data_IF_485319740329
#
_entry.id   IF_485319740329
#
_cell.length_a   1.000
_cell.length_b   1.000
_cell.length_c   1.000
_cell.angle_alpha   90.00
_cell.angle_beta   90.00
_cell.angle_gamma   90.00
#
_symmetry.space_group_name_H-M   'P 1'
#
loop_
_entity.id
_entity.type
_entity.pdbx_description
1 polymer ?
#
# COMPACT_ATOMS: atom_id res chain seq x y z
N UNK A 1 -30.08 0.16 17.77
CA UNK A 1 -29.09 0.63 16.04
C UNK A 1 -27.86 0.73 16.09
N UNK A 2 -27.39 0.55 15.34
CA UNK A 2 -25.82 0.59 15.30
C UNK A 2 -25.86 1.86 14.48
N UNK A 3 -25.06 2.76 14.80
CA UNK A 3 -24.82 4.18 13.92
C UNK A 3 -24.08 3.52 12.53
N UNK A 4 -24.70 4.31 11.24
CA UNK A 4 -24.44 3.94 9.61
C UNK A 4 -23.88 5.44 9.75
N UNK A 5 -22.57 4.98 8.50
CA UNK A 5 -21.58 6.37 8.45
C UNK A 5 -21.66 6.66 7.05
N UNK A 6 -21.84 7.76 6.49
CA UNK A 6 -21.36 8.39 5.08
C UNK A 6 -20.40 9.30 5.38
N UNK A 7 -19.10 8.89 4.36
CA UNK A 7 -18.17 9.98 3.78
C UNK A 7 -18.13 10.59 2.59
N UNK A 8 -18.63 11.99 2.72
CA UNK A 8 -18.62 12.94 1.31
C UNK A 8 -17.12 13.00 0.99
N UNK A 9 -17.06 12.63 -0.05
CA UNK A 9 -15.54 13.28 -0.87
C UNK A 9 -15.79 14.18 -1.99
N UNK A 10 -15.64 15.60 -1.22
CA UNK A 10 -16.03 16.65 -2.56
C UNK A 10 -15.26 17.44 -2.99
N UNK A 11 -14.73 18.01 -4.32
CA UNK A 11 -14.12 18.41 -4.96
C UNK A 11 -14.53 20.07 -4.99
N UNK A 12 -13.50 20.72 -4.46
CA UNK A 12 -13.96 22.19 -4.44
C UNK A 12 -12.98 22.91 -5.64
N UNK A 13 -14.18 23.74 -6.63
CA UNK A 13 -13.17 24.59 -7.50
C UNK A 13 -13.60 25.85 -7.15
N UNK A 14 -12.31 27.01 -8.42
CA UNK A 14 -12.22 28.38 -7.70
C UNK A 14 -13.14 29.20 -8.14
N UNK A 15 -13.28 29.95 -7.71
CA UNK A 15 -14.48 30.98 -7.89
C UNK A 15 -15.07 31.40 -8.92
N UNK A 16 -13.92 31.17 -9.67
CA UNK A 16 -14.16 31.70 -11.73
C UNK A 16 -15.53 30.07 -12.28
N UNK A 17 -15.52 29.27 -11.22
CA UNK A 17 -16.11 27.96 -11.69
C UNK A 17 -17.38 27.74 -10.72
N UNK A 18 -17.73 28.88 -10.24
CA UNK A 18 -18.96 28.69 -9.39
C UNK A 18 -20.38 28.03 -9.49
N UNK A 19 -20.59 27.61 -10.81
CA UNK A 19 -21.55 27.40 -11.68
C UNK A 19 -21.22 25.27 -11.13
N UNK A 20 -19.55 24.85 -10.98
CA UNK A 20 -19.37 23.55 -10.83
C UNK A 20 -19.76 23.87 -8.97
N UNK A 21 -19.47 24.45 -8.63
CA UNK A 21 -19.38 24.40 -6.89
C UNK A 21 -20.87 24.32 -6.62
N UNK A 22 -21.65 25.05 -7.21
CA UNK A 22 -23.32 24.95 -7.42
C UNK A 22 -24.05 23.28 -7.27
N UNK A 23 -23.36 22.66 -8.51
CA UNK A 23 -23.95 21.83 -8.52
C UNK A 23 -23.42 20.49 -7.91
N UNK A 24 -22.20 20.75 -7.41
CA UNK A 24 -21.92 19.70 -6.29
C UNK A 24 -22.10 20.07 -5.17
N UNK A 25 -22.55 21.52 -5.03
CA UNK A 25 -23.78 21.46 -3.79
C UNK A 25 -24.78 21.05 -3.47
N UNK A 26 -25.56 20.85 -4.93
CA UNK A 26 -27.33 20.23 -5.10
C UNK A 26 -27.01 19.08 -4.89
N UNK A 27 -25.71 17.86 -5.45
CA UNK A 27 -25.66 16.63 -5.05
C UNK A 27 -25.48 16.69 -4.14
N UNK A 28 -24.59 17.21 -2.95
CA UNK A 28 -24.34 16.85 -1.04
C UNK A 28 -25.54 17.42 -0.46
N UNK A 29 -26.56 18.46 -0.97
CA UNK A 29 -27.64 18.15 -0.47
C UNK A 29 -28.80 17.07 -0.71
N UNK A 30 -29.05 16.21 -1.73
CA UNK A 30 -29.48 15.54 -2.13
C UNK A 30 -28.78 13.99 -1.53
N UNK A 31 -27.59 13.98 -1.35
CA UNK A 31 -26.64 12.61 0.24
C UNK A 31 -26.98 13.25 1.12
N UNK A 32 -27.04 14.54 1.56
CA UNK A 32 -27.58 14.36 3.31
C UNK A 32 -29.01 14.18 3.75
N UNK A 33 -30.05 14.33 2.22
CA UNK A 33 -30.86 14.12 2.65
C UNK A 33 -31.84 12.66 2.33
N UNK A 34 -31.00 11.87 1.10
CA UNK A 34 -31.62 9.97 0.83
C UNK A 34 -30.54 9.36 2.27
N UNK A 35 -29.56 9.39 2.58
CA UNK A 35 -28.42 9.34 3.69
C UNK A 35 -28.79 9.63 4.89
N UNK A 36 -29.80 10.09 5.12
CA UNK A 36 -29.99 11.35 6.27
C UNK A 36 -30.44 10.04 7.93
N UNK A 37 -30.46 8.97 7.58
CA UNK A 37 -30.24 7.72 8.45
C UNK A 37 -28.78 7.48 9.01
N UNK A 38 -27.29 8.21 8.09
CA UNK A 38 -25.99 8.42 8.65
C UNK A 38 -25.69 9.64 8.98
N UNK A 39 -24.58 9.06 9.98
CA UNK A 39 -23.65 10.20 9.95
C UNK A 39 -22.86 10.88 8.97
N UNK A 40 -23.04 11.35 8.71
CA UNK A 40 -22.40 12.59 7.31
C UNK A 40 -21.00 13.52 7.67
N UNK A 41 -20.15 12.87 6.90
CA UNK A 41 -18.90 13.42 7.76
C UNK A 41 -18.35 13.67 5.92
N UNK A 42 -18.07 15.20 6.10
CA UNK A 42 -17.43 15.99 4.79
C UNK A 42 -15.95 16.44 4.53
N UNK A 43 -15.42 15.70 3.68
CA UNK A 43 -14.10 15.90 3.45
C UNK A 43 -13.98 16.86 2.00
N UNK A 44 -13.70 17.91 2.22
CA UNK A 44 -13.47 18.64 0.89
C UNK A 44 -12.15 18.93 0.52
N UNK A 45 -12.25 18.49 -1.15
CA UNK A 45 -10.48 18.38 -1.53
C UNK A 45 -11.10 19.72 -3.22
N UNK A 46 -9.57 20.92 -2.81
CA UNK A 46 -9.48 21.63 -3.93
C UNK A 46 -8.91 20.76 -4.91
N UNK A 47 -9.30 21.41 -5.90
CA UNK A 47 -8.78 20.78 -7.38
C UNK A 47 -7.50 21.15 -8.00
N UNK A 48 -7.23 22.46 -7.64
CA UNK A 48 -5.75 22.96 -7.47
C UNK A 48 -5.07 22.69 -6.26
N UNK A 49 -5.13 22.05 -5.62
CA UNK A 49 -4.68 21.81 -4.10
C UNK A 49 -3.53 20.35 -4.81
N UNK A 50 -2.31 20.76 -4.58
CA UNK A 50 -1.47 20.03 -4.45
C UNK A 50 -1.63 18.67 -4.02
N UNK A 51 -1.19 17.24 -4.52
CA UNK A 51 -1.37 16.03 -3.73
C UNK A 51 -1.34 15.98 -2.12
N UNK A 52 -0.25 16.47 -1.62
CA UNK A 52 -0.18 16.54 -0.03
C UNK A 52 -0.95 17.62 0.77
N UNK A 53 -1.60 18.38 0.03
CA UNK A 53 -3.08 19.32 0.82
C UNK A 53 -3.77 18.38 1.30
N UNK A 54 -4.45 17.78 -0.24
CA UNK A 54 -5.63 16.78 -0.28
C UNK A 54 -5.40 15.87 0.83
N UNK A 55 -3.87 15.07 0.83
CA UNK A 55 -3.68 14.03 1.74
C UNK A 55 -3.77 14.25 3.33
N UNK A 56 -3.31 15.39 3.74
CA UNK A 56 -3.57 16.04 4.91
C UNK A 56 -5.04 16.63 5.41
N UNK A 57 -6.09 17.45 4.75
CA UNK A 57 -6.94 17.22 5.01
C UNK A 57 -7.91 16.24 5.21
N UNK A 58 -7.49 15.12 4.26
CA UNK A 58 -8.23 13.58 4.00
C UNK A 58 -7.69 13.18 5.39
N UNK A 59 -6.82 13.03 6.22
CA UNK A 59 -6.35 12.35 7.51
C UNK A 59 -6.92 13.42 8.24
N UNK A 60 -6.70 14.80 8.59
CA UNK A 60 -7.69 15.56 9.90
C UNK A 60 -8.96 15.21 10.04
N UNK A 61 -9.80 14.93 9.06
CA UNK A 61 -10.85 14.41 9.15
C UNK A 61 -11.24 13.26 9.45
N UNK A 62 -10.54 11.97 8.84
CA UNK A 62 -10.26 10.53 9.53
C UNK A 62 -10.05 10.59 10.99
N UNK A 63 -9.16 11.07 11.79
CA UNK A 63 -9.14 11.23 12.93
C UNK A 63 -10.14 11.53 13.72
N UNK A 64 -11.22 11.98 13.35
CA UNK A 64 -12.71 12.49 13.65
C UNK A 64 -13.36 11.70 13.84
N UNK A 65 -13.28 10.72 13.09
CA UNK A 65 -13.95 9.11 12.96
C UNK A 65 -13.41 8.04 13.78
N UNK A 66 -14.48 7.94 15.11
CA UNK A 66 -14.42 6.73 15.87
C UNK A 66 -14.85 5.05 15.42
N UNK A 67 -14.46 4.03 15.77
CA UNK A 67 -14.34 2.72 15.51
C UNK A 67 -16.08 2.04 15.98
N UNK A 68 -16.59 3.34 16.23
CA UNK A 68 -18.30 2.71 16.42
C UNK A 68 -19.37 2.67 15.44
N UNK A 69 -19.17 3.04 13.93
CA UNK A 69 -19.82 2.88 13.01
C UNK A 69 -20.06 1.32 12.73
N UNK A 70 -21.25 0.86 12.13
CA UNK A 70 -21.11 -0.63 11.94
C UNK A 70 -21.20 -0.32 10.19
N UNK A 71 -20.97 0.31 9.39
CA UNK A 71 -21.34 0.52 7.92
C UNK A 71 -20.51 1.57 7.81
N UNK A 72 -20.04 1.83 6.28
CA UNK A 72 -19.41 3.01 6.35
C UNK A 72 -20.38 2.95 3.82
N UNK A 73 -20.47 4.33 3.91
CA UNK A 73 -20.86 4.45 2.59
C UNK A 73 -20.11 5.69 2.28
N UNK A 74 -19.49 5.40 1.26
CA UNK A 74 -18.41 6.51 0.30
C UNK A 74 -19.10 7.18 -0.33
N UNK A 75 -19.26 8.57 -0.95
CA UNK A 75 -19.55 9.36 -2.13
C UNK A 75 -18.53 10.15 -2.36
N UNK A 76 -18.43 9.94 -3.68
CA UNK A 76 -17.49 10.38 -4.60
C UNK A 76 -18.44 11.98 -5.20
N UNK A 77 -18.27 13.07 -4.85
CA UNK A 77 -18.96 14.06 -5.55
C UNK A 77 -18.11 15.23 -5.84
N UNK A 78 -18.40 15.23 -7.66
CA UNK A 78 -16.86 15.67 -8.23
C UNK A 78 -17.73 16.12 -9.34
N UNK A 79 -17.52 17.28 -10.03
CA UNK A 79 -17.70 16.76 -11.71
C UNK A 79 -16.92 16.48 -12.23
N UNK A 80 -15.38 16.73 -12.06
CA UNK A 80 -14.49 15.69 -13.07
C UNK A 80 -14.85 14.51 -13.06
N UNK A 81 -13.17 13.54 -13.33
CA UNK A 81 -12.96 12.40 -12.96
C UNK A 81 -12.32 12.31 -11.45
N UNK A 82 -13.60 11.48 -10.76
CA UNK A 82 -12.65 11.06 -9.72
C UNK A 82 -12.33 9.92 -9.58
N UNK A 83 -11.36 10.02 -8.37
CA UNK A 83 -9.77 8.81 -8.66
C UNK A 83 -8.60 9.12 -10.05
N UNK A 84 -9.00 10.32 -10.97
CA UNK A 84 -7.79 11.18 -11.48
C UNK A 84 -7.17 12.38 -11.30
N UNK A 85 -8.41 13.10 -11.22
CA UNK A 85 -7.88 14.40 -11.63
C UNK A 85 -8.53 15.53 -10.27
N UNK A 86 -9.66 15.56 -10.21
CA UNK A 86 -10.52 16.21 -9.05
C UNK A 86 -10.55 16.05 -7.80
N UNK A 87 -10.73 14.30 -7.84
CA UNK A 87 -10.58 14.02 -6.41
C UNK A 87 -9.34 12.67 -6.95
N UNK A 88 -8.10 13.02 -6.14
CA UNK A 88 -6.96 11.80 -6.47
C UNK A 88 -7.09 10.56 -5.85
N UNK A 89 -6.96 9.95 -6.16
CA UNK A 89 -7.26 8.33 -5.73
C UNK A 89 -6.31 8.04 -4.07
N UNK A 90 -5.61 8.59 -4.28
CA UNK A 90 -4.74 8.77 -2.77
C UNK A 90 -5.83 9.01 -1.23
N UNK A 91 -6.82 9.65 -1.71
CA UNK A 91 -7.49 10.49 -0.76
C UNK A 91 -8.32 9.18 -0.63
N UNK A 92 -9.36 8.46 -1.85
CA UNK A 92 -9.92 7.45 -1.52
C UNK A 92 -9.37 6.06 -0.68
N UNK A 93 -7.43 5.85 -0.92
CA UNK A 93 -7.25 4.62 -0.68
C UNK A 93 -7.43 4.78 0.97
N UNK A 94 -6.96 6.15 1.40
CA UNK A 94 -6.85 7.04 2.88
C UNK A 94 -8.02 6.57 3.21
N UNK A 95 -9.39 7.05 2.89
CA UNK A 95 -10.50 6.46 3.20
C UNK A 95 -10.82 4.94 3.59
N UNK A 96 -10.51 4.38 2.39
CA UNK A 96 -10.70 2.72 2.75
C UNK A 96 -10.04 2.06 3.33
N UNK A 97 -8.22 2.81 3.74
CA UNK A 97 -7.28 2.11 4.73
C UNK A 97 -8.06 2.59 5.94
N UNK A 98 -8.04 3.71 6.08
CA UNK A 98 -9.00 4.11 7.51
C UNK A 98 -9.99 3.32 7.82
N UNK A 99 -10.92 3.05 7.10
CA UNK A 99 -12.07 1.94 7.54
C UNK A 99 -11.87 0.65 7.97
N UNK A 100 -11.12 0.26 6.89
CA UNK A 100 -10.10 -1.15 7.23
C UNK A 100 -9.53 -1.21 8.59
N UNK A 101 -8.34 0.02 9.24
CA UNK A 101 -7.99 0.15 10.29
C UNK A 101 -8.64 -0.26 11.28
N UNK A 102 -10.07 0.43 11.43
CA UNK A 102 -11.20 0.84 12.34
C UNK A 102 -11.88 -0.49 12.61
N UNK A 103 -12.32 -1.43 11.36
CA UNK A 103 -12.76 -2.46 11.41
C UNK A 103 -14.25 -2.16 10.96
N UNK A 104 -14.78 -0.92 10.10
CA UNK A 104 -15.80 -0.47 9.71
C UNK A 104 -15.97 -0.87 7.96
N UNK A 105 -16.56 -1.76 7.93
CA UNK A 105 -17.25 -2.19 6.49
C UNK A 105 -17.50 -1.19 5.52
N UNK A 106 -17.04 -1.06 4.45
CA UNK A 106 -17.74 -0.37 3.55
C UNK A 106 -18.65 -1.11 2.55
N UNK A 107 -20.29 -0.55 2.49
CA UNK A 107 -21.39 -1.02 1.87
C UNK A 107 -21.02 -0.87 0.34
N UNK A 108 -20.72 0.33 0.36
CA UNK A 108 -20.61 1.13 -1.46
C UNK A 108 -19.86 2.11 -1.64
N UNK A 109 -19.23 2.26 -2.62
CA UNK A 109 -18.46 3.75 -3.34
C UNK A 109 -19.63 4.16 -4.36
N UNK A 110 -20.24 5.29 -3.89
CA UNK A 110 -21.10 6.18 -5.22
C UNK A 110 -20.56 7.24 -5.74
N UNK A 111 -19.90 6.98 -7.07
CA UNK A 111 -19.13 7.94 -8.09
C UNK A 111 -20.62 8.94 -8.34
N UNK A 112 -20.55 10.00 -7.68
CA UNK A 112 -21.22 11.03 -8.22
C UNK A 112 -20.49 12.03 -9.00
N UNK A 113 -20.17 11.47 -10.30
CA UNK A 113 -19.39 12.12 -11.62
C UNK A 113 -20.17 13.57 -12.43
N UNK A 114 -20.40 14.45 -12.54
CA UNK A 114 -20.97 15.43 -13.09
C UNK A 114 -20.23 16.08 -14.29
N UNK A 115 -20.11 15.41 -15.35
CA UNK A 115 -19.93 16.08 -16.54
C UNK A 115 -19.02 16.80 -16.79
N UNK A 116 -17.34 16.29 -15.96
CA UNK A 116 -16.32 17.60 -15.94
C UNK A 116 -15.52 16.96 -16.93
N UNK A 117 -15.49 17.30 -19.07
CA UNK A 117 -13.98 17.77 -19.44
C UNK A 117 -14.26 18.89 -20.20
N UNK A 118 -15.32 19.59 -20.11
CA UNK A 118 -14.93 21.10 -20.74
C UNK A 118 -15.86 21.82 -19.62
N UNK A 119 -16.03 23.14 -18.64
CA UNK A 119 -17.14 23.73 -18.32
C UNK A 119 -18.12 24.47 -19.30
N UNK A 120 -18.69 23.06 -20.27
CA UNK A 120 -19.82 23.37 -20.70
C UNK A 120 -21.18 22.09 -19.98
N UNK A 121 -22.38 22.71 -20.04
CA UNK A 121 -23.17 21.73 -19.22
C UNK A 121 -23.65 21.03 -20.24
N UNK A 122 -24.08 19.84 -20.53
CA UNK A 122 -24.88 19.33 -21.88
C UNK A 122 -25.56 19.73 -22.72
N UNK A 123 -26.40 21.09 -21.62
CA UNK A 123 -26.84 21.91 -22.90
C UNK A 123 -25.71 22.68 -23.72
N UNK A 124 -24.92 23.30 -23.40
CA UNK A 124 -23.85 24.05 -23.85
C UNK A 124 -23.09 23.41 -24.87
N UNK A 125 -22.98 22.38 -24.76
CA UNK A 125 -22.35 21.14 -25.67
C UNK A 125 -23.14 20.64 -26.76
N UNK A 126 -24.34 21.11 -26.43
CA UNK A 126 -25.54 20.33 -27.28
C UNK A 126 -25.82 22.05 -28.42
N UNK A 127 -25.70 23.26 -28.00
CA UNK A 127 -25.78 24.31 -28.34
C UNK A 127 -24.68 24.45 -29.42
N UNK A 128 -23.72 24.35 -28.62
CA UNK A 128 -22.05 24.55 -29.61
C UNK A 128 -22.08 23.44 -30.85
N UNK A 129 -22.78 22.56 -30.94
CA UNK A 129 -22.79 21.70 -32.05
C UNK A 129 -24.15 20.97 -32.16
N UNK A 130 -25.18 21.62 -32.94
CA UNK A 130 -26.78 21.16 -32.58
C UNK A 130 -27.00 20.06 -33.79
N UNK A 131 -25.93 19.33 -34.13
CA UNK A 131 -25.88 18.23 -35.03
C UNK A 131 -25.61 16.84 -34.04
N UNK A 132 -25.11 17.01 -32.91
CA UNK A 132 -25.05 15.87 -32.27
C UNK A 132 -26.53 15.77 -32.02
N UNK A 133 -27.07 14.00 -31.97
CA UNK A 133 -28.20 13.69 -31.44
C UNK A 133 -28.47 13.78 -30.19
N UNK A 134 -29.47 14.10 -29.49
CA UNK A 134 -30.04 14.11 -28.07
C UNK A 134 -29.38 12.53 -27.51
N UNK A 135 -29.10 11.54 -27.66
CA UNK A 135 -28.78 10.24 -27.44
C UNK A 135 -27.04 10.21 -27.61
N UNK A 136 -26.24 10.93 -28.30
CA UNK A 136 -25.33 11.02 -28.46
C UNK A 136 -24.15 11.39 -27.43
N UNK A 137 -22.94 10.24 -26.64
CA UNK A 137 -22.66 10.06 -25.58
C UNK A 137 -21.41 11.40 -25.93
N UNK A 138 -21.28 11.79 -24.73
CA UNK A 138 -20.09 13.25 -24.31
C UNK A 138 -19.33 12.76 -23.80
N UNK A 139 -18.26 11.90 -23.93
CA UNK A 139 -16.88 11.37 -23.29
C UNK A 139 -17.13 10.20 -22.39
N UNK A 140 -16.46 9.11 -22.43
CA UNK A 140 -16.79 7.74 -21.53
C UNK A 140 -16.40 7.76 -20.25
N UNK A 141 -17.12 8.28 -19.35
CA UNK A 141 -16.54 8.25 -17.83
C UNK A 141 -16.88 6.75 -17.17
N UNK A 142 -17.05 5.36 -17.71
CA UNK A 142 -16.35 3.82 -18.08
C UNK A 142 -14.77 4.16 -17.45
N UNK A 143 -13.92 4.56 -17.83
CA UNK A 143 -12.58 4.68 -17.83
C UNK A 143 -12.02 5.16 -16.63
N UNK A 144 -12.36 6.00 -15.36
CA UNK A 144 -12.30 6.31 -14.48
C UNK A 144 -12.56 6.02 -13.27
N UNK A 145 -13.63 4.76 -13.42
CA UNK A 145 -14.25 4.26 -12.75
C UNK A 145 -13.22 2.81 -12.76
N UNK A 146 -13.20 2.60 -13.78
CA UNK A 146 -12.33 1.12 -13.95
C UNK A 146 -10.77 1.46 -13.66
N UNK A 147 -10.06 2.65 -13.79
CA UNK A 147 -8.69 2.82 -13.33
C UNK A 147 -9.19 2.92 -11.35
N UNK A 148 -10.06 3.49 -11.18
CA UNK A 148 -10.22 3.81 -9.60
C UNK A 148 -10.25 2.05 -9.12
N UNK A 149 -11.15 1.10 -9.52
CA UNK A 149 -11.27 -0.22 -9.36
C UNK A 149 -10.17 -1.01 -9.30
N UNK A 150 -9.29 -0.85 -9.87
CA UNK A 150 -8.11 -1.41 -10.62
C UNK A 150 -7.16 -1.40 -9.31
N UNK A 151 -6.60 0.00 -8.76
CA UNK A 151 -6.24 0.38 -7.81
C UNK A 151 -6.49 0.32 -6.70
N UNK A 152 -7.98 0.14 -6.07
CA UNK A 152 -8.48 -0.55 -4.95
C UNK A 152 -8.26 -1.46 -5.00
N UNK A 153 -8.37 -2.47 -5.78
CA UNK A 153 -8.54 -4.00 -5.46
C UNK A 153 -6.85 -4.28 -5.27
N UNK A 154 -5.88 -3.16 -5.48
CA UNK A 154 -4.65 -3.70 -5.62
C UNK A 154 -3.94 -3.48 -4.07
N UNK A 155 -4.92 -2.61 -3.28
CA UNK A 155 -4.68 -1.96 -2.19
C UNK A 155 -4.69 -4.06 -1.11
N UNK A 156 -4.02 -3.62 -0.22
CA UNK A 156 -3.55 -4.42 0.99
C UNK A 156 -4.18 -3.89 2.32
N UNK A 157 -5.19 -4.55 2.77
CA UNK A 157 -6.19 -3.42 4.49
C UNK A 157 -5.80 -4.22 5.22
N UNK A 158 -5.95 -3.63 6.29
CA UNK A 158 -5.55 -4.69 7.94
C UNK A 158 -7.36 -5.88 7.90
N UNK A 159 -8.52 -5.84 7.37
CA UNK A 159 -9.56 -6.18 7.16
C UNK A 159 -9.85 -6.49 5.47
N UNK A 160 -10.30 -7.20 4.68
CA UNK A 160 -10.68 -7.18 3.56
C UNK A 160 -11.88 -6.54 3.42
N UNK A 161 -11.79 -5.74 2.31
CA UNK A 161 -13.17 -4.80 1.88
C UNK A 161 -13.94 -5.69 0.86
N UNK A 162 -15.08 -5.64 0.49
CA UNK A 162 -16.06 -6.00 -0.52
C UNK A 162 -16.90 -5.10 -0.74
N UNK A 163 -17.03 -4.45 -1.43
CA UNK A 163 -17.91 -3.45 -2.17
C UNK A 163 -18.17 -2.95 -2.98
N UNK A 164 -19.07 -2.45 -3.58
CA UNK A 164 -20.01 -1.57 -4.94
C UNK A 164 -19.15 -0.66 -5.38
N UNK A 165 -18.87 -0.21 -6.47
CA UNK A 165 -18.36 1.05 -6.88
C UNK A 165 -19.46 1.33 -7.95
N UNK A 166 -20.74 2.11 -7.83
CA UNK A 166 -21.87 2.73 -8.43
C UNK A 166 -21.33 4.29 -8.88
N UNK A 167 -21.71 4.16 -10.01
CA UNK A 167 -21.52 5.93 -10.95
C UNK A 167 -22.36 5.36 -12.23
N UNK A 168 -22.72 6.69 -12.82
CA UNK A 168 -23.20 6.51 -14.15
C UNK A 168 -22.34 6.63 -15.51
N UNK A 169 -22.75 5.57 -16.47
CA UNK A 169 -22.39 5.41 -17.68
C UNK A 169 -22.79 6.47 -18.39
N UNK A 170 -23.20 7.51 -18.12
CA UNK A 170 -23.38 9.05 -18.72
C UNK A 170 -23.03 10.19 -18.40
N UNK A 171 -22.73 10.92 -18.79
CA UNK A 171 -23.31 12.36 -18.53
C UNK A 171 -24.67 12.72 -17.33
N UNK A 172 -24.64 13.35 -16.03
CA UNK A 172 -26.16 13.28 -15.37
C UNK A 172 -25.97 14.77 -15.30
N UNK A 173 -27.27 15.46 -15.35
CA UNK A 173 -27.58 17.37 -14.75
C UNK A 173 -28.19 17.03 -13.34
N UNK A 174 -27.10 17.14 -12.20
CA UNK A 174 -27.58 17.25 -10.94
C UNK A 174 -29.13 17.98 -10.70
N UNK A 175 -29.49 19.12 -11.33
CA UNK A 175 -30.80 19.85 -11.27
C UNK A 175 -32.05 19.14 -12.07
N UNK A 176 -31.68 18.48 -13.29
CA UNK A 176 -33.37 17.31 -13.30
C UNK A 176 -33.20 16.08 -13.49
N UNK A 177 -32.12 15.48 -12.91
CA UNK A 177 -31.84 14.28 -12.65
C UNK A 177 -32.13 14.00 -11.44
N UNK A 178 -32.27 14.20 -10.39
CA UNK A 178 -32.20 13.97 -9.11
C UNK A 178 -32.43 13.18 -8.46
N UNK A 179 -33.86 12.46 -8.93
CA UNK A 179 -34.24 10.84 -8.63
C UNK A 179 -33.08 10.20 -9.24
N UNK A 180 -31.85 10.21 -10.48
CA UNK A 180 -31.09 9.06 -11.18
C UNK A 180 -30.43 8.82 -9.63
N UNK A 181 -29.70 10.13 -9.11
CA UNK A 181 -28.85 10.41 -8.07
C UNK A 181 -29.31 9.17 -7.08
N UNK A 182 -30.80 9.91 -6.55
CA UNK A 182 -31.39 8.95 -5.50
C UNK A 182 -30.97 7.16 -5.54
N UNK A 183 -31.47 6.66 -6.88
CA UNK A 183 -31.38 5.63 -7.43
C UNK A 183 -29.67 4.78 -7.18
N UNK A 184 -28.85 5.68 -7.68
CA UNK A 184 -27.25 5.30 -7.30
C UNK A 184 -27.19 5.03 -6.03
N UNK A 185 -27.58 6.79 -5.36
CA UNK A 185 -26.87 6.25 -3.90
C UNK A 185 -27.89 5.32 -3.25
N UNK A 186 -28.61 4.30 -3.61
CA UNK A 186 -29.41 3.32 -3.13
C UNK A 186 -28.98 2.35 -3.37
N UNK A 187 -28.16 2.11 -4.62
CA UNK A 187 -27.49 0.91 -5.17
C UNK A 187 -28.60 0.58 -6.61
N UNK A 188 -29.62 1.33 -6.85
CA UNK A 188 -30.61 0.77 -7.71
C UNK A 188 -30.29 1.56 -9.09
N UNK A 189 -29.38 1.34 -9.38
CA UNK A 189 -29.37 2.68 -10.35
C UNK A 189 -27.49 2.98 -11.19
N UNK A 190 -27.38 3.30 -12.63
CA UNK A 190 -25.84 3.13 -13.14
C UNK A 190 -25.64 2.24 -13.57
N UNK A 191 -24.06 1.56 -13.48
CA UNK A 191 -23.06 0.96 -14.10
C UNK A 191 -22.19 0.57 -12.17
N UNK A 192 -22.22 -0.70 -12.67
CA UNK A 192 -22.08 -1.46 -11.00
C UNK A 192 -20.34 -1.84 -11.29
N UNK A 193 -19.15 -1.53 -10.50
CA UNK A 193 -17.88 -2.13 -10.63
C UNK A 193 -17.82 -2.92 -9.12
N UNK A 194 -17.48 -4.15 -9.15
CA UNK A 194 -16.70 -4.59 -7.75
C UNK A 194 -15.31 -4.42 -7.40
N UNK A 195 -15.36 -4.21 -5.86
CA UNK A 195 -14.07 -4.08 -5.49
C UNK A 195 -13.99 -4.64 -4.32
N UNK A 196 -13.12 -5.48 -4.31
CA UNK A 196 -12.34 -6.75 -3.09
C UNK A 196 -10.78 -6.62 -2.73
N UNK A 197 -10.38 -5.67 -1.67
CA UNK A 197 -9.37 -5.34 -1.31
C UNK A 197 -8.36 -6.70 -1.01
N UNK A 198 -7.25 -6.68 -0.71
CA UNK A 198 -6.97 -8.24 -0.27
C UNK A 198 -6.32 -7.38 1.39
N UNK A 199 -6.72 -8.95 2.26
CA UNK A 199 -6.54 -8.78 3.59
C UNK A 199 -4.94 -8.49 3.55
N UNK A 200 -4.43 -7.76 4.68
CA UNK A 200 -3.07 -7.98 5.42
C UNK A 200 -2.80 -9.20 5.77
N UNK A 201 -2.76 -10.11 5.14
CA UNK A 201 -2.17 -11.53 6.12
C UNK A 201 -0.94 -11.27 6.64
N UNK A 202 -0.35 -10.90 7.60
CA UNK A 202 0.97 -10.49 8.38
C UNK A 202 1.50 -12.04 8.00
N UNK A 203 2.58 -11.53 6.36
CA UNK A 203 3.50 -12.19 5.97
C UNK A 203 4.73 -12.35 7.44
N UNK A 204 4.57 -13.57 7.91
CA UNK A 204 6.02 -13.47 8.76
C UNK A 204 7.15 -12.42 8.62
N UNK A 205 7.63 -11.42 9.07
CA UNK A 205 8.84 -10.77 8.24
C UNK A 205 9.84 -11.69 7.56
N UNK A 206 10.07 -13.03 8.03
CA UNK A 206 10.87 -14.53 7.56
C UNK A 206 10.31 -14.65 6.49
N UNK A 207 8.88 -14.36 5.82
CA UNK A 207 8.13 -14.87 5.13
C UNK A 207 8.54 -13.81 3.82
N UNK A 208 8.38 -12.87 3.99
CA UNK A 208 8.42 -11.70 3.21
C UNK A 208 10.24 -11.30 2.95
N UNK A 209 10.85 -11.52 3.58
CA UNK A 209 12.80 -11.85 3.49
C UNK A 209 12.57 -12.99 2.53
N UNK A 210 12.39 -13.88 3.04
CA UNK A 210 11.91 -15.19 2.03
C UNK A 210 11.94 -14.90 0.19
N UNK A 211 10.37 -14.23 0.58
CA UNK A 211 9.93 -13.83 -1.17
C UNK A 211 10.65 -13.01 -1.66
N UNK A 212 11.66 -11.98 -0.79
CA UNK A 212 12.51 -10.69 -1.69
C UNK A 212 13.21 -11.61 -2.28
N UNK A 213 14.47 -12.68 -1.41
CA UNK A 213 15.44 -13.25 -1.44
C UNK A 213 14.91 -14.31 -2.79
N UNK A 214 13.77 -14.83 -2.95
CA UNK A 214 13.30 -15.74 -4.47
C UNK A 214 12.92 -14.55 -5.45
N UNK A 215 12.75 -13.57 -5.36
CA UNK A 215 12.78 -12.45 -6.58
C UNK A 215 14.37 -12.02 -7.49
N UNK A 216 14.96 -11.42 -6.15
CA UNK A 216 15.78 -11.76 -6.35
C UNK A 216 16.90 -12.30 -7.09
N UNK A 217 16.79 -13.79 -6.67
CA UNK A 217 17.27 -15.12 -7.37
C UNK A 217 16.80 -14.78 -9.23
N UNK A 218 15.02 -14.44 -9.28
CA UNK A 218 14.74 -14.44 -10.25
C UNK A 218 15.53 -13.38 -11.39
N UNK A 219 15.41 -12.27 -10.43
CA UNK A 219 16.23 -11.07 -11.42
C UNK A 219 17.97 -11.44 -11.74
N UNK A 220 18.37 -12.08 -10.87
CA UNK A 220 20.04 -12.57 -11.29
C UNK A 220 20.23 -14.03 -11.92
N UNK A 221 19.22 -14.64 -12.27
CA UNK A 221 19.33 -15.80 -13.46
C UNK A 221 18.63 -15.38 -14.56
N UNK A 222 18.11 -13.92 -14.85
CA UNK A 222 17.64 -13.38 -15.83
C UNK A 222 18.47 -12.41 -16.63
N UNK A 223 19.84 -12.30 -15.35
CA UNK A 223 20.40 -11.35 -16.21
C UNK A 223 21.63 -11.84 -16.98
N UNK A 224 21.76 -13.45 -17.54
CA UNK A 224 22.32 -13.96 -18.34
C UNK A 224 21.61 -13.92 -20.05
N UNK A 225 20.80 -13.44 -19.59
CA UNK A 225 20.17 -13.77 -21.00
C UNK A 225 18.49 -12.29 -21.32
N UNK A 226 18.86 -11.72 -22.61
CA UNK A 226 18.00 -10.38 -22.66
C UNK A 226 16.76 -10.83 -22.72
N UNK A 227 16.36 -11.91 -23.64
CA UNK A 227 14.93 -12.15 -23.74
C UNK A 227 14.44 -12.71 -22.25
N UNK A 228 15.56 -12.84 -21.03
CA UNK A 228 14.06 -13.36 -19.64
C UNK A 228 13.62 -11.89 -19.68
N UNK A 229 14.03 -11.17 -19.63
CA UNK A 229 13.45 -9.57 -19.02
C UNK A 229 11.86 -9.33 -19.87
N UNK A 230 11.19 -9.86 -20.63
CA UNK A 230 10.27 -9.84 -21.20
C UNK A 230 9.46 -11.05 -20.39
N UNK A 231 9.62 -12.12 -19.64
CA UNK A 231 9.35 -12.72 -18.96
C UNK A 231 7.91 -12.27 -18.06
N UNK A 232 7.46 -12.84 -17.59
CA UNK A 232 6.26 -12.57 -16.46
C UNK A 232 6.47 -12.51 -15.50
N UNK A 233 7.21 -14.05 -15.15
CA UNK A 233 8.18 -13.53 -13.78
C UNK A 233 9.11 -12.89 -13.59
N UNK A 234 9.97 -12.41 -14.36
CA UNK A 234 10.67 -11.21 -14.18
C UNK A 234 10.10 -9.97 -14.11
N UNK A 235 8.67 -9.63 -14.80
CA UNK A 235 8.24 -8.35 -14.76
C UNK A 235 7.45 -8.40 -13.26
N UNK A 236 6.85 -9.49 -12.90
CA UNK A 236 6.18 -9.76 -11.36
C UNK A 236 7.59 -9.32 -10.27
N UNK A 237 8.56 -10.07 -10.35
CA UNK A 237 9.82 -9.82 -9.20
C UNK A 237 10.38 -8.54 -9.80
N UNK A 238 10.21 -7.84 -10.60
CA UNK A 238 10.38 -6.43 -10.71
C UNK A 238 9.64 -5.47 -9.83
N UNK A 239 8.61 -6.04 -10.22
CA UNK A 239 7.82 -4.79 -9.57
C UNK A 239 7.50 -5.03 -7.79
N UNK A 240 7.69 -6.45 -7.46
CA UNK A 240 7.29 -7.00 -6.09
C UNK A 240 9.41 -6.29 -5.33
N UNK A 241 10.30 -6.40 -5.83
CA UNK A 241 10.91 -5.57 -5.66
C UNK A 241 11.09 -3.88 -5.88
N UNK A 242 10.45 -3.67 -6.44
CA UNK A 242 10.23 -2.50 -6.71
C UNK A 242 8.81 -1.66 -5.05
N UNK A 243 8.22 -2.11 -5.29
CA UNK A 243 7.67 -2.43 -3.32
C UNK A 243 8.28 -2.39 -2.38
N UNK A 244 8.77 -3.67 -2.56
CA UNK A 244 9.83 -3.67 -1.31
C UNK A 244 11.28 -2.41 -1.19
N UNK A 245 11.66 -1.72 -2.13
CA UNK A 245 12.55 -0.87 -2.16
C UNK A 245 11.96 0.76 -1.71
N UNK A 246 10.65 0.45 -1.74
CA UNK A 246 9.62 2.08 -1.52
C UNK A 246 9.31 1.84 -0.06
N UNK A 247 9.16 0.38 0.15
CA UNK A 247 8.89 0.56 1.83
C UNK A 247 10.02 0.79 3.27
N UNK A 248 11.36 0.03 2.37
CA UNK A 248 12.65 0.36 3.19
C UNK A 248 12.85 1.59 3.18
N UNK A 249 12.48 3.14 1.54
CA UNK A 249 13.16 3.98 1.76
C UNK A 249 11.48 4.64 2.75
N UNK A 250 10.61 4.35 2.97
CA UNK A 250 9.94 5.02 3.62
C UNK A 250 10.24 4.96 5.34
N UNK A 251 10.53 3.72 5.78
CA UNK A 251 10.98 3.38 7.15
C UNK A 251 12.10 3.80 7.22
N UNK A 252 13.44 3.73 6.36
CA UNK A 252 14.27 4.92 6.71
C UNK A 252 13.79 6.43 6.98
N UNK A 253 13.08 6.83 5.73
CA UNK A 253 12.95 8.53 5.76
C UNK A 253 12.45 8.52 7.15
N UNK A 254 11.25 7.55 7.44
CA UNK A 254 10.60 7.66 8.97
C UNK A 254 11.35 7.90 10.25
N UNK A 255 12.33 7.21 10.12
CA UNK A 255 14.04 7.23 11.26
C UNK A 255 14.34 8.41 11.50
N UNK A 256 14.75 8.92 10.24
CA UNK A 256 15.34 9.81 9.69
C UNK A 256 14.59 11.30 10.14
N UNK A 257 13.44 11.69 9.78
CA UNK A 257 12.53 12.62 10.11
C UNK A 257 12.06 12.90 11.66
N UNK A 258 12.19 11.68 12.45
CA UNK A 258 11.59 11.34 13.77
C UNK A 258 13.25 11.43 14.55
N UNK A 259 14.42 11.57 14.03
CA UNK A 259 15.49 11.53 14.41
C UNK A 259 15.60 10.23 15.98
N UNK A 260 15.22 9.27 15.17
CA UNK A 260 15.54 7.90 15.49
C UNK A 260 16.40 6.88 15.12
N UNK A 261 17.19 6.04 15.84
CA UNK A 261 17.99 5.16 15.49
C UNK A 261 17.09 4.13 14.52
N UNK A 262 18.04 3.97 12.93
CA UNK A 262 17.47 3.16 12.02
C UNK A 262 17.53 1.66 12.38
N UNK A 263 16.72 1.01 12.05
CA UNK A 263 16.90 -0.55 12.80
C UNK A 263 17.79 -1.38 11.19
N UNK A 264 18.53 -2.17 11.79
CA UNK A 264 19.27 -2.75 11.45
C UNK A 264 19.15 -3.60 10.03
N UNK A 265 17.81 -3.74 9.54
CA UNK A 265 17.19 -4.01 8.01
C UNK A 265 16.93 -3.39 7.70
N UNK A 266 17.26 -1.97 7.59
CA UNK A 266 16.56 -0.98 7.22
C UNK A 266 18.48 0.21 6.59
N UNK A 267 19.36 -0.37 7.54
CA UNK A 267 20.45 0.52 7.35
C UNK A 267 21.28 0.07 6.15
N UNK A 268 21.33 -1.53 5.32
CA UNK A 268 21.57 -1.46 4.03
C UNK A 268 21.54 -0.37 2.77
N UNK A 269 19.94 -0.01 3.15
CA UNK A 269 19.28 0.69 2.09
C UNK A 269 20.04 2.42 2.13
N UNK A 270 20.19 2.66 3.89
CA UNK A 270 20.66 4.48 3.73
C UNK A 270 22.38 4.15 3.45
N UNK A 271 23.13 3.15 4.04
CA UNK A 271 24.50 2.92 3.97
C UNK A 271 24.45 2.83 1.70
N UNK A 272 23.82 2.53 1.06
CA UNK A 272 24.06 2.87 -0.60
C UNK A 272 23.73 4.03 -1.09
N UNK A 273 22.87 4.63 -0.26
CA UNK A 273 22.74 5.69 -0.83
C UNK A 273 23.70 6.74 -0.33
N UNK A 274 24.68 6.72 1.45
CA UNK A 274 25.18 7.21 1.81
C UNK A 274 26.89 7.69 0.79
N UNK A 275 26.79 6.34 0.36
CA UNK A 275 28.27 5.70 0.03
C UNK A 275 27.91 6.01 -1.83
N UNK A 276 26.48 6.16 -2.12
CA UNK A 276 26.46 6.85 -3.62
C UNK A 276 26.55 8.40 -3.08
N UNK A 277 26.55 8.37 -2.04
CA UNK A 277 27.07 10.79 -1.58
C UNK A 277 29.08 10.51 -1.44
N UNK A 278 28.74 9.61 -1.37
CA UNK A 278 30.91 9.70 -1.41
C UNK A 278 31.69 9.61 -2.73
N UNK A 279 30.80 8.96 -3.83
CA UNK A 279 31.99 8.62 -4.67
C UNK A 279 31.67 9.43 -5.81
N UNK A 280 32.85 9.95 -6.57
CA UNK A 280 33.24 10.90 -7.59
C UNK A 280 31.92 10.53 -8.41
N UNK A 281 31.01 11.76 -9.11
CA UNK A 281 30.13 11.37 -9.97
C UNK A 281 30.00 12.44 -10.93
N UNK A 282 29.53 12.26 -12.32
CA UNK A 282 30.04 13.53 -13.32
C UNK A 282 28.42 14.50 -12.76
N UNK A 283 27.40 14.24 -12.29
CA UNK A 283 26.08 14.56 -12.84
C UNK A 283 25.59 15.01 -11.22
N UNK A 284 26.48 15.13 -10.02
CA UNK A 284 25.91 15.22 -9.14
C UNK A 284 25.56 16.96 -8.60
N UNK A 285 24.43 17.19 -7.84
CA UNK A 285 24.62 18.59 -7.19
C UNK A 285 26.07 18.72 -6.34
N UNK A 286 25.94 19.75 -5.81
CA UNK A 286 27.23 20.12 -5.00
C UNK A 286 27.31 18.86 -3.75
N UNK A 287 28.75 18.79 -2.63
CA UNK A 287 28.80 18.12 -2.24
C UNK A 287 27.87 17.78 -1.02
N UNK A 288 27.34 16.66 -0.49
CA UNK A 288 26.50 16.65 0.73
C UNK A 288 26.79 16.65 2.04
N UNK A 289 26.25 17.36 2.66
CA UNK A 289 26.80 16.60 4.02
C UNK A 289 26.44 15.65 4.90
N UNK A 290 27.08 14.54 5.32
CA UNK A 290 26.98 13.20 6.11
C UNK A 290 26.91 13.30 7.47
N UNK A 291 26.45 12.64 7.82
CA UNK A 291 24.66 11.71 7.88
C UNK A 291 23.65 12.56 7.19
N UNK A 292 23.22 11.85 6.24
CA UNK A 292 21.44 12.57 5.72
C UNK A 292 21.10 12.77 6.13
N UNK A 293 20.49 13.72 6.32
CA UNK A 293 19.23 14.16 7.13
C UNK A 293 17.88 13.32 5.74
N UNK A 294 16.51 13.22 6.29
CA UNK A 294 15.81 13.11 5.82
C UNK A 294 15.15 13.61 4.61
N UNK A 295 15.57 14.62 4.22
CA UNK A 295 15.15 15.76 3.11
C UNK A 295 16.45 15.12 1.65
N UNK A 296 17.56 15.44 2.57
CA UNK A 296 18.65 14.46 1.63
C UNK A 296 19.08 13.66 1.40
N UNK A 297 18.37 12.68 2.26
CA UNK A 297 18.41 10.77 1.96
C UNK A 297 16.97 10.70 0.35
N UNK A 298 15.83 11.59 0.54
CA UNK A 298 14.87 11.30 -0.62
C UNK A 298 15.40 12.25 -1.52
N UNK A 299 15.83 13.19 -1.35
CA UNK A 299 16.93 13.65 -2.91
C UNK A 299 17.91 12.40 -3.53
N UNK A 300 18.81 12.04 -2.84
CA UNK A 300 19.99 11.39 -3.19
C UNK A 300 19.51 9.97 -3.42
N UNK A 301 18.79 9.37 -2.41
CA UNK A 301 17.61 8.25 -3.00
C UNK A 301 17.06 8.32 -4.63
N UNK A 302 16.98 9.02 -5.10
CA UNK A 302 15.75 9.55 -6.45
C UNK A 302 17.25 9.11 -7.48
N UNK A 303 17.79 10.30 -7.47
CA UNK A 303 19.53 9.87 -7.54
C UNK A 303 19.64 8.39 -7.88
N UNK A 304 20.23 7.73 -7.07
CA UNK A 304 20.56 6.49 -6.80
C UNK A 304 19.55 5.36 -7.68
N UNK A 305 18.98 5.37 -7.48
CA UNK A 305 17.72 5.18 -7.80
C UNK A 305 17.58 5.03 -9.54
N UNK A 306 17.77 5.65 -10.19
CA UNK A 306 17.87 6.51 -11.27
C UNK A 306 19.19 5.91 -12.41
N UNK A 307 20.05 5.75 -11.23
CA UNK A 307 21.45 5.12 -11.65
C UNK A 307 21.73 3.74 -11.33
N UNK A 308 21.17 3.46 -10.41
CA UNK A 308 20.59 1.65 -9.74
C UNK A 308 19.28 1.00 -10.50
N UNK A 309 19.80 0.63 -11.23
CA UNK A 309 19.19 -0.38 -11.85
C UNK A 309 18.59 -1.98 -11.53
N UNK A 310 17.42 -2.36 -10.91
CA UNK A 310 16.53 -3.15 -10.37
C UNK A 310 17.71 -4.30 -10.69
N UNK A 311 18.31 -4.59 -11.63
CA UNK A 311 19.47 -5.87 -11.96
C UNK A 311 20.75 -5.42 -11.57
N UNK A 312 21.19 -4.17 -10.95
CA UNK A 312 22.26 -3.49 -10.43
C UNK A 312 23.38 -4.39 -9.49
N UNK A 313 24.47 -4.74 -8.95
CA UNK A 313 25.04 -5.89 -7.99
C UNK A 313 24.68 -4.96 -6.90
N UNK A 314 24.78 -3.48 -6.80
CA UNK A 314 24.38 -2.71 -5.56
C UNK A 314 22.74 -2.67 -5.00
N UNK A 315 22.01 -3.00 -5.85
CA UNK A 315 20.75 -2.63 -5.57
C UNK A 315 20.00 -3.99 -4.99
N UNK A 316 20.63 -5.35 -5.96
CA UNK A 316 20.50 -6.40 -5.17
C UNK A 316 20.98 -6.81 -3.70
N UNK A 317 22.34 -6.41 -4.05
CA UNK A 317 22.88 -6.19 -2.43
C UNK A 317 22.20 -5.40 -0.99
N UNK A 318 21.75 -4.51 -1.73
CA UNK A 318 20.55 -3.88 -0.38
C UNK A 318 19.75 -5.57 -0.09
N UNK A 319 18.78 -5.78 -1.63
CA UNK A 319 18.04 -6.66 -0.76
C UNK A 319 18.27 -8.07 -0.20
N UNK A 320 19.17 -8.58 -0.32
CA UNK A 320 20.39 -9.65 -0.06
C UNK A 320 20.12 -9.24 1.64
N UNK A 321 20.91 -8.46 1.90
CA UNK A 321 21.54 -7.38 2.88
C UNK A 321 20.16 -7.46 4.34
N UNK A 322 19.03 -6.68 3.70
CA UNK A 322 17.49 -6.55 4.53
C UNK A 322 17.77 -7.89 4.78
N UNK A 323 17.20 -9.03 3.51
CA UNK A 323 16.49 -9.96 4.37
C UNK A 323 17.54 -10.72 4.66
N UNK A 324 18.48 -11.01 4.92
CA UNK A 324 19.53 -11.54 5.45
C UNK A 324 19.27 -11.26 7.12
N UNK A 325 19.67 -9.92 7.52
CA UNK A 325 19.00 -9.14 8.90
C UNK A 325 18.03 -9.46 9.20
N UNK A 326 16.89 -9.81 8.58
CA UNK A 326 15.53 -9.83 9.53
C UNK A 326 16.10 -11.78 9.86
N UNK A 327 16.10 -12.25 8.27
CA UNK A 327 16.14 -13.95 8.81
C UNK A 327 17.25 -14.07 10.03
N UNK A 328 18.06 -13.51 10.55
CA UNK A 328 18.92 -13.95 11.80
C UNK A 328 18.45 -12.99 12.92
N UNK A 329 17.73 -12.03 12.80
CA UNK A 329 17.13 -11.46 13.83
C UNK A 329 15.90 -12.30 14.56
N UNK A 330 15.21 -13.14 13.89
CA UNK A 330 13.88 -14.05 13.44
C UNK A 330 14.53 -15.41 14.36
N UNK A 331 15.97 -15.61 13.93
CA UNK A 331 16.73 -16.86 14.35
C UNK A 331 17.23 -16.64 15.78
N UNK A 332 17.30 -15.45 16.04
CA UNK A 332 17.97 -15.13 17.46
C UNK A 332 17.12 -14.93 18.32
N UNK A 333 15.61 -14.34 17.85
CA UNK A 333 14.26 -13.99 18.78
C UNK A 333 13.77 -15.72 18.79
N UNK A 334 13.70 -16.39 18.20
CA UNK A 334 13.42 -18.10 18.10
C UNK A 334 14.20 -18.55 19.20
N UNK A 335 15.54 -18.42 19.36
CA UNK A 335 16.58 -19.52 20.24
C UNK A 335 16.53 -18.10 21.31
N UNK A 336 15.96 -17.06 22.37
CA UNK A 336 15.48 -16.67 23.00
C UNK A 336 14.45 -17.37 23.68
N UNK A 337 13.45 -17.33 22.76
CA UNK A 337 12.03 -17.78 23.16
C UNK A 337 12.76 -19.63 23.87
N UNK A 338 12.98 -20.34 23.24
CA UNK A 338 13.49 -21.35 23.15
C UNK A 338 14.27 -21.80 24.62
N UNK A 339 15.50 -20.47 24.70
CA UNK A 339 15.90 -20.33 26.19
C UNK A 339 15.07 -20.60 27.18
N UNK A 340 14.11 -19.43 26.78
CA UNK A 340 13.30 -18.77 27.60
C UNK A 340 12.34 -19.90 28.39
N UNK A 341 11.51 -20.66 27.67
CA UNK A 341 10.95 -22.03 27.88
C UNK A 341 11.66 -22.87 28.60
N UNK A 342 13.04 -23.23 28.10
CA UNK A 342 13.38 -24.40 28.83
C UNK A 342 14.47 -23.65 30.13
N UNK A 343 14.58 -22.41 30.48
CA UNK A 343 14.82 -21.67 32.31
C UNK A 343 13.31 -22.11 33.29
N UNK A 344 12.47 -21.43 32.49
CA UNK A 344 10.76 -22.05 33.05
C UNK A 344 10.87 -23.50 33.29
N UNK A 345 11.16 -24.44 32.85
CA UNK A 345 11.07 -25.90 32.93
C UNK A 345 11.95 -26.70 34.12
N UNK A 346 13.00 -25.66 34.12
CA UNK A 346 13.99 -26.33 35.46
C UNK A 346 13.69 -25.63 36.46
N UNK A 347 13.03 -24.31 36.71
CA UNK A 347 12.85 -23.62 37.84
C UNK A 347 11.60 -23.95 38.82
N UNK A 348 10.56 -25.24 38.03
CA UNK A 348 9.37 -25.14 38.15
C UNK A 348 9.57 -26.34 39.09
N UNK A 349 10.51 -27.85 39.22
CA UNK A 349 11.16 -28.92 39.99
C UNK A 349 11.17 -28.53 41.55
N UNK A 350 10.42 -28.46 42.44
CA UNK A 350 10.33 -28.56 43.90
C UNK A 350 11.14 -29.97 44.16
N UNK A 351 12.26 -30.45 44.35
CA UNK A 351 12.67 -31.22 44.81
C UNK A 351 14.32 -31.11 45.07
N UNK A 352 14.12 -30.69 46.80
CA UNK A 352 15.42 -31.12 47.25
C UNK A 352 15.91 -32.64 47.51
N UNK A 353 16.86 -32.93 47.33
CA UNK A 353 17.35 -33.24 48.20
C UNK A 353 19.24 -33.63 47.89
N UNK A 354 20.26 -32.96 48.81
CA UNK A 354 21.43 -33.28 48.61
C UNK A 354 21.57 -34.71 49.17
N UNK A 355 22.56 -35.18 48.52
CA UNK A 355 23.13 -36.45 48.97
C UNK A 355 24.81 -36.57 48.24
N UNK A 356 25.36 -36.59 49.23
CA UNK A 356 27.38 -36.93 49.50
C UNK A 356 27.43 -38.40 48.17
N UNK A 357 27.83 -38.67 47.43
CA UNK A 357 28.14 -39.91 47.61
C UNK A 357 29.89 -40.31 47.10
N UNK A 358 31.00 -40.24 47.67
CA UNK A 358 31.92 -40.41 47.10
C UNK A 358 32.41 -41.37 46.98
N UNK A 359 33.28 -41.42 45.65
CA UNK A 359 34.23 -42.32 45.12
C UNK A 359 34.02 -43.84 44.94
N UNK A 360 34.37 -44.36 43.54
CA UNK A 360 35.63 -45.33 43.38
C UNK A 360 35.42 -45.66 42.29
N UNK A 361 36.91 -45.53 41.32
CA UNK A 361 37.42 -46.90 40.53
C UNK A 361 36.63 -47.00 39.10
N UNK A 362 37.10 -46.83 38.04
CA UNK A 362 37.47 -47.70 36.90
C UNK A 362 39.05 -48.37 37.12
N UNK A 363 38.44 -49.82 36.65
CA UNK A 363 39.83 -49.90 35.34
C UNK A 363 39.04 -51.14 34.88
N UNK A 364 38.78 -51.18 33.15
CA UNK A 364 39.24 -52.09 32.08
C UNK A 364 39.99 -51.41 31.25
N UNK A 365 41.04 -51.48 30.78
CA UNK A 365 41.78 -51.34 29.81
C UNK A 365 41.86 -52.63 29.05
N UNK A 366 41.96 -52.62 27.51
CA UNK A 366 42.40 -53.07 26.76
C UNK A 366 41.93 -54.49 26.11
N UNK A 367 41.33 -54.42 25.29
CA UNK A 367 42.08 -55.49 24.03
C UNK A 367 42.44 -55.26 22.67
N UNK A 368 43.42 -54.55 21.43
CA UNK A 368 43.75 -54.53 20.47
C UNK A 368 43.23 -55.65 19.04
N UNK A 369 43.00 -55.71 18.18
CA UNK A 369 42.44 -57.04 17.24
C UNK A 369 42.49 -56.31 15.98
N UNK A 370 43.38 -56.14 15.52
CA UNK A 370 43.90 -56.39 13.76
C UNK A 370 42.94 -56.22 12.97
N UNK A 371 43.30 -55.04 11.88
CA UNK A 371 43.15 -55.25 10.33
C UNK A 371 43.42 -56.38 9.32
N UNK A 372 42.61 -56.79 8.68
CA UNK A 372 42.59 -57.91 7.66
C UNK A 372 42.03 -57.55 6.66
N UNK A 373 42.41 -57.23 5.63
CA UNK A 373 42.35 -57.33 4.36
C UNK A 373 40.70 -57.09 3.50
N UNK A 374 40.82 -56.52 2.54
CA UNK A 374 40.55 -56.34 0.99
C UNK A 374 39.24 -57.03 0.59
N UNK A 375 38.19 -56.03 -0.35
CA UNK A 375 38.52 -56.29 -1.69
C UNK A 375 37.27 -55.00 -2.58
N UNK A 376 37.72 -54.66 -3.45
CA UNK A 376 37.10 -54.04 -4.60
C UNK A 376 35.48 -54.61 -5.09
N UNK A 377 35.45 -53.48 -5.79
CA UNK A 377 34.35 -53.97 -6.91
C UNK A 377 32.31 -53.31 -6.41
N UNK A 378 31.96 -52.52 -7.17
CA UNK A 378 31.88 -51.76 -8.38
C UNK A 378 31.12 -51.05 -8.65
N UNK A 379 31.62 -50.32 -9.94
CA UNK A 379 30.58 -49.03 -10.21
C UNK A 379 29.31 -49.73 -10.36
N UNK A 380 28.02 -48.81 -10.57
CA UNK A 380 27.33 -48.15 -11.94
C UNK A 380 27.12 -46.44 -11.25
#
# INVERSE_FOLDING_TARGET
MQDKLCIIISSVYAETESVLNAEVQRDLTTVKETLSDHTCVEITVPVIAGETSAKRLTAQVLETIQSRYATCHIVLNTHGAGGVNDIKDECVKMVVQDMSEKGIPITQLSALQCNGMLGQSATEVRAANPMIPLHATVSAKKASMEILQAKLNAMITKEAQNFDIFGFGSAYDPISEKEAVVDLLNGEGGVTLNVSTARYIPVSPTRYATQILKNVEIIEQSKATERYQSMPAYIRATNMLGLAITEMKEKVFFHLENCQPIPAEFQPLLTAVEDYCRAPHRDRPQAVPLPLDASNFVRMYKYWLKDKKVHSDERIGVFKKYSETVLIEATISAKAQLRALSTDAISGSPYTTEEDFSSEENPYENDSGMDVGGKKTGRF
#
